data_IF_147044122475
#
_entry.id   IF_147044122475
#
_cell.length_a   1.000
_cell.length_b   1.000
_cell.length_c   1.000
_cell.angle_alpha   90.00
_cell.angle_beta   90.00
_cell.angle_gamma   90.00
#
_symmetry.space_group_name_H-M   'P 1'
#
loop_
_entity.id
_entity.type
_entity.pdbx_description
1 polymer ?
#
# COMPACT_ATOMS: atom_id res chain seq x y z
N UNK A 1 24.58 7.02 -5.21
CA UNK A 1 23.10 6.82 -5.47
C UNK A 1 21.68 6.08 -4.70
N UNK A 2 20.41 6.49 -4.97
CA UNK A 2 19.66 5.99 -3.97
C UNK A 2 19.89 5.09 -3.34
N UNK A 3 19.91 4.61 -1.90
CA UNK A 3 19.40 3.49 -1.28
C UNK A 3 18.78 2.78 -1.70
N UNK A 4 18.89 1.00 -1.22
CA UNK A 4 17.74 0.15 -2.05
C UNK A 4 16.40 0.64 -1.61
N UNK A 5 16.27 1.06 -0.11
CA UNK A 5 15.24 1.63 0.22
C UNK A 5 14.39 2.45 -0.76
N UNK A 6 15.31 3.80 -1.28
CA UNK A 6 13.96 4.32 -2.31
C UNK A 6 14.04 3.85 -3.38
N UNK A 7 14.76 2.69 -4.07
CA UNK A 7 14.20 2.37 -5.36
C UNK A 7 13.03 1.17 -4.79
N UNK A 8 13.56 0.90 -3.84
CA UNK A 8 11.89 -0.17 -3.76
C UNK A 8 11.16 0.56 -3.37
N UNK A 9 10.76 2.07 -2.68
CA UNK A 9 10.07 2.36 -2.63
C UNK A 9 8.86 2.99 -3.80
N UNK A 10 10.00 3.43 -4.81
CA UNK A 10 9.52 3.53 -6.11
C UNK A 10 8.52 2.99 -6.67
N UNK A 11 9.38 1.57 -6.63
CA UNK A 11 8.32 0.20 -7.51
C UNK A 11 7.01 0.09 -6.94
N UNK A 12 7.46 -0.57 -5.56
CA UNK A 12 6.48 -0.50 -4.36
C UNK A 12 5.12 0.75 -4.81
N UNK A 13 5.31 1.80 -5.03
CA UNK A 13 4.36 3.06 -5.50
C UNK A 13 3.93 2.89 -6.20
N UNK A 14 4.54 2.58 -7.08
CA UNK A 14 3.85 2.03 -8.83
C UNK A 14 3.42 0.93 -8.79
N UNK A 15 3.26 -0.45 -7.59
CA UNK A 15 2.72 -1.47 -7.66
C UNK A 15 0.85 -0.89 -6.69
N UNK A 16 0.88 -0.10 -5.71
CA UNK A 16 0.13 0.48 -4.69
C UNK A 16 -0.96 1.27 -6.08
N UNK A 17 -0.20 2.10 -7.06
CA UNK A 17 -0.88 2.87 -7.75
C UNK A 17 -2.23 2.11 -8.23
N UNK A 18 -1.24 0.79 -8.85
CA UNK A 18 -2.29 -0.28 -9.78
C UNK A 18 -3.28 -0.99 -8.71
N UNK A 19 -3.34 -0.21 -7.82
CA UNK A 19 -4.95 -0.84 -6.57
C UNK A 19 -4.02 -2.46 -6.20
N UNK A 20 -2.66 -2.92 -6.02
CA UNK A 20 -2.56 -3.99 -5.24
C UNK A 20 -2.60 -4.19 -3.82
N UNK A 21 -3.46 -4.62 -3.64
CA UNK A 21 -3.69 -4.20 -1.78
C UNK A 21 -2.02 -4.81 -0.88
N UNK A 22 -1.52 -5.69 -1.38
CA UNK A 22 -0.40 -6.14 -0.47
C UNK A 22 0.76 -4.97 -0.94
N UNK A 23 0.71 -4.33 -2.16
CA UNK A 23 1.74 -3.25 -2.60
C UNK A 23 1.38 -1.87 -1.83
N UNK A 24 -0.41 -1.61 -1.45
CA UNK A 24 -0.68 -0.54 -0.77
C UNK A 24 -0.16 -0.50 0.88
N UNK A 25 -0.43 -2.06 1.16
CA UNK A 25 0.03 -2.26 3.01
C UNK A 25 1.57 -2.24 3.22
N UNK A 26 2.01 -2.59 2.20
CA UNK A 26 3.97 -2.37 1.91
C UNK A 26 3.54 -1.17 2.43
N UNK A 27 3.42 0.10 1.43
CA UNK A 27 3.94 1.16 0.94
C UNK A 27 3.54 1.81 2.57
N UNK A 28 2.63 1.70 3.08
CA UNK A 28 1.65 1.99 4.79
C UNK A 28 2.82 1.75 5.77
N UNK A 29 3.31 0.34 5.72
CA UNK A 29 4.40 0.41 6.40
C UNK A 29 6.18 1.18 5.73
N UNK A 30 6.27 1.26 4.81
CA UNK A 30 7.27 1.78 4.73
C UNK A 30 7.02 3.35 5.24
N UNK A 31 5.89 4.14 5.00
CA UNK A 31 5.80 5.75 5.52
C UNK A 31 5.30 5.46 6.89
N UNK A 32 5.35 4.38 8.21
CA UNK A 32 5.13 4.64 9.37
C UNK A 32 6.99 4.49 9.27
N UNK A 33 7.72 3.65 8.99
CA UNK A 33 8.63 3.38 9.07
C UNK A 33 9.73 4.39 8.72
N UNK A 34 9.63 5.26 7.68
CA UNK A 34 10.24 6.12 7.47
C UNK A 34 11.42 5.27 6.23
N UNK A 35 10.86 4.55 5.76
CA UNK A 35 12.20 3.45 4.64
C UNK A 35 12.15 4.16 3.54
N UNK A 36 12.92 4.41 2.69
CA UNK A 36 13.13 4.96 1.61
C UNK A 36 11.79 5.78 0.78
N UNK A 37 11.05 6.39 1.85
CA UNK A 37 10.14 7.44 2.10
C UNK A 37 10.26 8.39 3.27
N UNK A 38 10.09 9.33 3.08
CA UNK A 38 10.27 10.63 4.77
C UNK A 38 8.62 9.98 5.21
N UNK A 39 9.05 9.67 6.75
CA UNK A 39 7.82 9.37 7.88
C UNK A 39 6.64 10.23 7.95
N UNK A 40 5.64 8.85 7.11
CA UNK A 40 4.54 10.17 7.04
C UNK A 40 3.07 9.31 7.76
N UNK A 41 2.63 9.72 8.49
CA UNK A 41 1.23 8.88 9.32
C UNK A 41 0.45 9.00 8.49
N UNK A 42 0.38 10.11 7.95
CA UNK A 42 -1.24 10.69 7.10
C UNK A 42 -1.16 9.61 5.65
N UNK A 43 -0.05 9.45 5.13
CA UNK A 43 0.25 8.83 3.82
C UNK A 43 -0.07 7.13 4.41
N UNK A 44 0.40 6.86 4.98
CA UNK A 44 0.21 5.37 5.82
C UNK A 44 -1.60 4.92 5.80
N UNK A 45 -2.27 6.03 6.74
CA UNK A 45 -3.29 5.61 6.72
C UNK A 45 -3.96 5.63 5.21
N UNK A 46 -3.72 6.42 4.74
CA UNK A 46 -4.24 6.49 2.93
C UNK A 46 -4.06 5.12 2.27
N UNK A 47 -2.87 4.84 2.48
CA UNK A 47 -2.24 3.40 1.36
C UNK A 47 -3.06 2.40 2.27
N UNK A 48 -2.93 2.38 3.51
CA UNK A 48 -4.21 1.52 4.10
C UNK A 48 -5.26 1.33 3.85
N UNK A 49 -5.66 2.27 4.04
CA UNK A 49 -7.37 2.31 3.90
C UNK A 49 -7.53 2.30 2.43
N UNK A 50 -6.80 2.29 1.48
CA UNK A 50 -7.09 2.12 0.09
C UNK A 50 -7.02 0.48 -0.02
N UNK A 51 -6.20 -0.29 0.90
CA UNK A 51 -5.89 -1.81 0.77
C UNK A 51 -7.07 -2.27 1.19
N UNK A 52 -7.68 -1.57 2.31
CA UNK A 52 -8.93 -2.59 3.19
C UNK A 52 -9.80 -2.36 2.15
N UNK A 53 -9.99 -1.30 1.37
CA UNK A 53 -11.37 -1.15 0.12
C UNK A 53 -11.32 -1.95 -0.93
N UNK A 54 -10.07 -2.23 -1.12
CA UNK A 54 -9.61 -2.98 -2.20
C UNK A 54 -10.22 -4.79 -2.04
N UNK A 55 -9.80 -5.03 -0.70
CA UNK A 55 -10.41 -6.38 -0.13
C UNK A 55 -12.14 -6.32 0.17
N UNK A 56 -12.47 -4.96 0.17
CA UNK A 56 -13.86 -5.10 0.60
C UNK A 56 -14.84 -5.02 -0.77
N UNK A 57 -14.24 -4.58 -1.62
CA UNK A 57 -14.53 -4.86 -3.21
C UNK A 57 -14.65 -6.11 -3.77
N UNK A 58 -13.72 -6.50 -3.34
CA UNK A 58 -13.39 -8.57 -3.59
C UNK A 58 -14.76 -9.49 -3.00
N UNK A 59 -14.68 -9.09 -1.83
CA UNK A 59 -15.67 -9.70 -0.89
C UNK A 59 -16.88 -9.85 -1.05
N UNK A 60 -17.82 -9.29 -2.47
CA UNK A 60 -18.99 -9.67 -2.62
C UNK A 60 -18.90 -10.42 -3.93
N UNK A 61 -17.61 -10.81 -4.81
CA UNK A 61 -17.33 -12.08 -5.70
C UNK A 61 -16.94 -13.25 -4.88
N UNK A 62 -16.89 -12.56 -3.41
CA UNK A 62 -16.06 -14.42 -2.99
C UNK A 62 -17.22 -15.28 -2.06
N UNK A 63 -18.28 -14.51 -1.82
CA UNK A 63 -19.30 -14.72 -1.40
C UNK A 63 -21.00 -14.19 -1.46
N UNK A 64 -21.27 -14.79 -3.18
CA UNK A 64 -22.08 -14.52 -3.43
C UNK A 64 -23.45 -14.03 -2.96
N UNK A 65 -23.86 -15.20 -2.07
CA UNK A 65 -25.16 -14.98 -1.07
C UNK A 65 -24.79 -15.93 0.18
N UNK A 66 -25.16 -15.07 1.37
CA UNK A 66 -25.78 -15.63 2.05
C UNK A 66 -27.53 -15.36 2.87
#
# INVERSE_FOLDING_TARGET
MPAEADQAAFWITKAAEQNLPNAQLFLSGMYEAGIGVPKDHEKAKYWSGKADNAIKDVLPLLMPTL
#
